data_IF_555406503211
#
_entry.id   IF_555406503211
#
_cell.length_a   1.000
_cell.length_b   1.000
_cell.length_c   1.000
_cell.angle_alpha   90.00
_cell.angle_beta   90.00
_cell.angle_gamma   90.00
#
_symmetry.space_group_name_H-M   'P 1'
#
loop_
_entity.id
_entity.type
_entity.pdbx_description
1 polymer ?
#
# COMPACT_ATOMS: atom_id res chain seq x y z
N UNK A 1 -9.12 -17.64 -48.16
CA UNK A 1 -8.51 -17.09 -47.72
C UNK A 1 -8.32 -17.49 -46.12
N UNK A 2 -7.39 -18.43 -46.01
CA UNK A 2 -6.90 -18.79 -45.02
C UNK A 2 -6.76 -17.41 -43.54
N UNK A 3 -7.48 -17.37 -42.44
CA UNK A 3 -7.14 -16.86 -40.84
C UNK A 3 -6.13 -17.94 -40.36
N UNK A 4 -4.71 -17.76 -39.99
CA UNK A 4 -3.95 -18.63 -38.87
C UNK A 4 -4.08 -17.67 -37.85
N UNK A 5 -5.16 -18.07 -36.80
CA UNK A 5 -5.15 -17.58 -35.26
C UNK A 5 -3.42 -18.63 -34.98
N UNK A 6 -2.84 -17.75 -34.65
CA UNK A 6 -1.34 -18.40 -33.77
C UNK A 6 -1.78 -18.29 -32.65
N UNK A 7 -1.18 -19.20 -31.22
CA UNK A 7 -1.21 -18.90 -29.93
C UNK A 7 -0.62 -17.95 -29.80
N UNK A 8 -1.63 -16.59 -29.56
CA UNK A 8 -0.89 -15.52 -28.97
C UNK A 8 -0.18 -16.19 -27.15
N UNK A 9 0.45 -16.41 -27.21
CA UNK A 9 1.78 -16.96 -25.61
C UNK A 9 1.42 -15.32 -24.93
N UNK A 10 0.89 -15.65 -24.14
CA UNK A 10 1.12 -14.25 -22.87
C UNK A 10 2.02 -14.95 -22.15
N UNK A 11 3.03 -14.61 -22.83
CA UNK A 11 4.46 -14.46 -22.33
C UNK A 11 4.49 -13.70 -20.80
N UNK A 12 4.48 -14.47 -19.55
CA UNK A 12 4.38 -13.78 -18.41
C UNK A 12 4.91 -12.54 -18.59
N UNK A 13 4.33 -11.40 -18.30
CA UNK A 13 4.83 -9.72 -18.21
C UNK A 13 5.85 -10.16 -17.14
N UNK A 14 6.75 -9.78 -17.30
CA UNK A 14 7.88 -10.03 -16.64
C UNK A 14 7.85 -9.59 -15.21
N UNK A 15 8.14 -9.96 -14.02
CA UNK A 15 8.57 -9.81 -13.07
C UNK A 15 9.44 -9.00 -13.09
N UNK A 16 9.60 -7.42 -13.04
CA UNK A 16 10.84 -6.55 -13.64
C UNK A 16 12.03 -7.12 -12.15
N UNK A 17 13.26 -7.62 -12.45
CA UNK A 17 14.09 -7.85 -11.24
C UNK A 17 14.14 -6.40 -10.83
N UNK A 18 14.21 -6.53 -9.17
CA UNK A 18 14.18 -5.81 -8.59
C UNK A 18 15.17 -5.80 -8.10
N UNK A 19 16.19 -4.08 -8.19
CA UNK A 19 17.51 -3.60 -8.04
C UNK A 19 18.01 -3.97 -6.89
N UNK A 20 18.85 -3.13 -6.01
CA UNK A 20 19.51 -3.24 -4.93
C UNK A 20 18.27 -2.54 -4.31
N UNK A 21 18.24 -2.78 -2.75
CA UNK A 21 17.93 -2.27 -1.48
C UNK A 21 17.85 -0.37 -1.37
N UNK A 22 19.08 -0.11 -1.72
CA UNK A 22 19.32 1.42 -1.69
C UNK A 22 19.00 1.77 -3.41
N UNK A 23 18.51 1.22 -4.27
CA UNK A 23 18.18 1.91 -5.78
C UNK A 23 16.51 1.59 -5.68
N UNK A 24 15.94 1.12 -5.17
CA UNK A 24 14.35 0.83 -5.01
C UNK A 24 14.42 1.54 -3.86
N UNK A 25 14.97 1.56 -2.68
CA UNK A 25 14.39 2.89 -1.90
C UNK A 25 14.50 4.79 -2.35
N UNK A 26 15.41 4.68 -3.27
CA UNK A 26 15.66 6.08 -3.79
C UNK A 26 14.19 6.34 -4.73
N UNK A 27 14.19 5.17 -5.67
CA UNK A 27 12.84 5.13 -6.36
C UNK A 27 11.75 5.15 -5.82
N UNK A 28 11.33 4.44 -4.94
CA UNK A 28 10.38 4.79 -3.67
C UNK A 28 10.32 6.19 -3.01
N UNK A 29 11.07 6.41 -2.92
CA UNK A 29 11.44 7.82 -1.99
C UNK A 29 10.92 9.38 -3.05
N UNK A 30 11.15 9.05 -4.53
CA UNK A 30 10.98 9.63 -5.40
C UNK A 30 9.76 9.31 -6.08
N UNK A 31 9.01 8.46 -6.09
CA UNK A 31 7.31 8.07 -6.00
C UNK A 31 6.55 8.95 -5.39
N UNK A 32 7.04 8.57 -3.67
CA UNK A 32 6.88 9.15 -2.64
C UNK A 32 6.32 11.31 -2.38
N UNK A 33 8.11 11.62 -2.96
CA UNK A 33 7.91 13.04 -3.28
C UNK A 33 7.17 13.75 -3.86
N UNK A 34 6.57 12.89 -5.25
CA UNK A 34 6.05 13.44 -6.64
C UNK A 34 4.29 13.17 -6.14
N UNK A 35 3.93 12.08 -5.52
CA UNK A 35 2.67 11.83 -5.02
C UNK A 35 2.59 13.43 -3.95
N UNK A 36 3.32 13.32 -3.12
CA UNK A 36 3.48 14.19 -2.18
C UNK A 36 3.40 15.80 -2.62
N UNK A 37 4.22 16.08 -3.97
CA UNK A 37 3.60 17.50 -4.49
C UNK A 37 2.26 17.97 -5.27
N UNK A 38 1.81 16.25 -5.47
CA UNK A 38 0.44 16.12 -6.11
C UNK A 38 -1.01 16.04 -5.50
N UNK A 39 -1.03 15.29 -3.96
CA UNK A 39 -1.25 15.07 -3.25
C UNK A 39 -1.94 16.69 -2.41
N UNK A 40 -1.31 17.60 -2.22
CA UNK A 40 -1.50 18.69 -1.34
C UNK A 40 -2.98 19.18 -1.76
N UNK A 41 -3.15 19.85 -3.54
CA UNK A 41 -4.33 20.58 -3.74
C UNK A 41 -5.38 19.65 -3.98
N UNK A 42 -5.60 18.28 -4.03
CA UNK A 42 -6.22 17.13 -3.88
C UNK A 42 -7.02 16.66 -2.80
N UNK A 43 -6.14 17.24 -1.76
CA UNK A 43 -6.26 16.32 -0.42
C UNK A 43 -8.03 17.24 0.23
N UNK A 44 -7.31 18.49 0.19
CA UNK A 44 -8.19 19.79 0.77
C UNK A 44 -9.62 19.61 0.04
N UNK A 45 -9.68 19.02 -0.88
CA UNK A 45 -11.05 19.36 -1.45
C UNK A 45 -11.98 17.58 -1.26
N UNK A 46 -11.28 16.63 -1.31
CA UNK A 46 -12.19 15.50 -0.79
C UNK A 46 -11.19 15.00 0.76
N UNK A 47 -10.61 15.23 1.34
CA UNK A 47 -10.82 15.09 2.87
C UNK A 47 -11.63 15.82 3.33
N UNK A 48 -12.04 14.96 4.57
CA UNK A 48 -13.03 15.55 5.39
C UNK A 48 -14.44 16.61 5.17
N UNK A 49 -15.08 16.12 4.20
CA UNK A 49 -16.18 16.48 3.58
C UNK A 49 -17.40 15.97 4.46
N UNK A 50 -17.13 15.03 5.52
CA UNK A 50 -18.34 14.57 6.55
C UNK A 50 -19.50 13.42 6.24
N UNK A 51 -18.66 13.05 5.23
CA UNK A 51 -19.30 11.68 4.69
C UNK A 51 -19.22 10.20 5.72
N UNK A 52 -20.06 9.08 5.46
CA UNK A 52 -19.89 8.15 6.61
C UNK A 52 -18.52 7.34 6.09
N UNK A 53 -18.53 7.55 5.20
CA UNK A 53 -17.04 6.71 4.48
C UNK A 53 -16.20 7.22 5.49
N UNK A 54 -15.85 8.37 6.03
CA UNK A 54 -14.96 8.65 6.55
C UNK A 54 -14.30 8.40 8.09
N UNK A 55 -15.57 7.94 8.56
CA UNK A 55 -15.42 7.12 9.54
C UNK A 55 -14.85 5.70 9.89
N UNK A 56 -14.28 5.12 8.31
CA UNK A 56 -14.15 3.81 8.24
C UNK A 56 -12.23 3.59 7.48
N UNK A 57 -11.83 4.90 7.01
CA UNK A 57 -10.77 5.34 6.94
C UNK A 57 -9.37 5.77 7.50
N UNK A 58 -8.42 5.09 7.86
CA UNK A 58 -7.48 5.72 8.82
C UNK A 58 -6.92 6.94 9.11
N UNK A 59 -6.92 7.52 7.99
CA UNK A 59 -6.73 8.89 7.33
C UNK A 59 -7.32 9.39 7.90
N UNK A 60 -8.85 9.81 7.27
CA UNK A 60 -10.09 10.51 7.66
C UNK A 60 -10.02 10.49 9.30
N UNK A 61 -9.36 9.20 9.90
CA UNK A 61 -10.10 9.10 11.18
C UNK A 61 -8.64 10.19 11.90
N UNK A 62 -7.46 10.34 11.52
CA UNK A 62 -6.27 10.76 11.76
C UNK A 62 -6.41 12.28 12.08
N UNK A 63 -6.77 12.44 10.89
CA UNK A 63 -7.55 14.24 10.45
C UNK A 63 -8.29 14.80 11.53
N UNK A 64 -9.59 14.37 11.96
CA UNK A 64 -10.77 14.01 12.47
C UNK A 64 -10.30 14.71 14.24
N UNK A 65 -9.07 13.78 14.32
CA UNK A 65 -8.90 13.61 15.65
C UNK A 65 -7.60 14.74 16.12
N UNK A 66 -6.95 15.77 14.75
CA UNK A 66 -5.91 16.53 15.47
C UNK A 66 -7.03 17.76 15.01
N UNK A 67 -7.89 18.00 13.80
CA UNK A 67 -8.73 18.74 14.21
C UNK A 67 -9.99 19.16 15.48
N UNK A 68 -10.29 18.15 15.89
CA UNK A 68 -10.60 18.11 17.52
C UNK A 68 -9.66 18.92 18.69
N UNK A 69 -8.82 18.25 18.83
CA UNK A 69 -7.27 18.89 19.43
C UNK A 69 -7.68 20.72 19.69
N UNK A 70 -7.54 20.96 21.25
CA UNK A 70 -7.65 21.89 21.64
C UNK A 70 -6.10 22.76 20.24
N UNK A 71 -6.37 24.59 20.76
CA UNK A 71 -5.63 24.94 19.94
C UNK A 71 -4.22 24.90 20.74
N UNK A 72 -3.96 24.89 22.06
CA UNK A 72 -2.92 24.71 23.22
C UNK A 72 -2.66 23.19 22.93
N UNK A 73 -2.73 22.54 22.73
CA UNK A 73 -2.66 21.01 22.56
C UNK A 73 -1.89 20.73 21.52
N UNK A 74 -2.10 21.24 19.92
CA UNK A 74 -1.58 21.42 18.85
C UNK A 74 -0.48 21.85 18.79
N UNK A 75 -0.38 23.16 19.42
CA UNK A 75 1.02 23.77 19.80
C UNK A 75 2.27 23.10 20.22
N UNK A 76 1.92 22.38 21.63
CA UNK A 76 2.53 20.84 22.32
C UNK A 76 2.90 19.85 21.07
N UNK A 77 1.79 19.20 20.60
CA UNK A 77 1.87 18.22 19.58
C UNK A 77 2.70 18.60 18.56
N UNK A 78 2.78 20.19 18.03
CA UNK A 78 3.97 20.39 17.06
C UNK A 78 5.49 20.73 17.57
N UNK A 79 5.51 20.85 18.49
CA UNK A 79 6.54 20.80 19.13
C UNK A 79 7.39 19.26 19.41
N UNK A 80 6.43 18.53 19.73
CA UNK A 80 6.95 17.30 20.20
C UNK A 80 7.23 16.75 18.57
N UNK A 81 6.50 16.46 18.11
CA UNK A 81 6.36 16.27 16.13
C UNK A 81 8.08 17.07 16.14
N UNK A 82 8.04 17.71 16.00
CA UNK A 82 9.46 18.53 15.83
C UNK A 82 10.71 17.77 16.41
N UNK A 83 10.48 17.93 17.68
CA UNK A 83 11.58 17.35 18.52
C UNK A 83 11.79 15.03 18.02
N UNK A 84 10.39 15.44 17.88
CA UNK A 84 10.65 13.36 17.38
C UNK A 84 11.11 13.25 15.83
N UNK A 85 11.10 14.31 14.76
CA UNK A 85 11.90 14.38 13.71
C UNK A 85 13.09 14.48 13.92
N UNK A 86 13.55 15.27 14.24
CA UNK A 86 15.11 15.48 14.53
C UNK A 86 15.60 14.54 15.69
N UNK A 87 15.09 13.81 16.38
CA UNK A 87 15.58 12.18 17.02
C UNK A 87 15.27 10.74 15.97
N UNK A 88 14.33 10.94 15.04
CA UNK A 88 14.18 10.04 13.72
C UNK A 88 15.36 10.31 12.97
N UNK A 89 15.71 11.63 12.66
CA UNK A 89 16.89 11.94 11.76
C UNK A 89 18.48 11.57 12.09
N UNK A 90 18.41 11.57 13.85
CA UNK A 90 19.60 11.48 14.44
C UNK A 90 19.89 9.68 14.56
N UNK A 91 18.20 8.88 14.45
CA UNK A 91 18.46 7.31 14.34
C UNK A 91 18.89 7.00 12.97
N UNK A 92 18.06 7.64 11.52
CA UNK A 92 18.65 7.43 10.43
C UNK A 92 19.64 7.70 10.09
N UNK A 93 20.55 8.88 10.28
CA UNK A 93 21.82 8.84 10.33
C UNK A 93 22.71 7.75 11.26
N UNK A 94 22.55 7.62 12.46
CA UNK A 94 23.23 6.61 12.86
C UNK A 94 23.10 4.67 12.73
N UNK A 95 21.85 4.31 11.80
CA UNK A 95 21.56 3.39 10.98
C UNK A 95 22.45 3.39 9.83
N UNK A 96 23.33 2.90 10.22
CA UNK A 96 24.20 2.79 9.13
C UNK A 96 24.60 1.40 9.27
N UNK A 97 24.23 0.26 7.95
CA UNK A 97 23.91 -0.77 7.91
C UNK A 97 25.31 -1.68 8.73
N UNK A 98 24.97 -1.94 9.77
CA UNK A 98 25.79 -3.10 9.99
C UNK A 98 25.19 -4.47 9.58
N UNK A 99 25.40 -4.92 8.71
CA UNK A 99 25.02 -6.41 7.65
C UNK A 99 25.35 -7.58 8.66
N UNK A 100 24.27 -7.99 9.21
CA UNK A 100 23.44 -9.46 10.03
C UNK A 100 22.55 -9.57 10.15
N UNK A 101 21.67 -10.65 9.96
CA UNK A 101 20.26 -10.79 10.37
C UNK A 101 19.07 -10.23 10.06
N UNK A 102 17.84 -10.94 9.30
CA UNK A 102 16.94 -12.03 9.85
C UNK A 102 16.06 -11.72 9.05
N UNK A 103 15.52 -12.58 7.46
CA UNK A 103 14.84 -12.52 6.90
C UNK A 103 13.50 -12.15 7.73
N UNK A 104 12.63 -11.12 7.90
CA UNK A 104 11.28 -10.65 8.39
C UNK A 104 10.54 -10.22 6.82
N UNK A 105 9.73 -11.47 6.45
CA UNK A 105 8.82 -11.07 5.39
C UNK A 105 7.76 -12.20 5.84
N UNK A 106 6.44 -11.82 5.09
CA UNK A 106 5.53 -11.91 5.13
C UNK A 106 5.10 -13.27 4.94
N UNK A 107 4.43 -14.58 5.81
CA UNK A 107 4.72 -15.53 5.46
C UNK A 107 3.32 -15.91 3.65
N UNK A 108 3.78 -16.52 2.81
CA UNK A 108 3.34 -16.62 1.42
C UNK A 108 2.52 -17.64 2.29
N UNK A 109 1.01 -17.88 2.18
CA UNK A 109 0.37 -19.14 2.31
C UNK A 109 0.18 -19.16 0.81
N UNK A 110 0.47 -20.33 0.02
CA UNK A 110 0.28 -21.10 -0.96
C UNK A 110 -1.58 -21.20 -0.68
N UNK A 111 -2.07 -20.71 -1.64
CA UNK A 111 -4.02 -20.95 -1.74
C UNK A 111 -4.19 -21.96 -2.53
N UNK A 112 -3.47 -22.40 -3.51
CA UNK A 112 -3.79 -23.15 -4.89
C UNK A 112 -3.70 -25.18 -4.36
N UNK A 113 -3.29 -25.12 -2.97
CA UNK A 113 -3.66 -26.42 -2.50
C UNK A 113 -4.65 -26.85 -2.39
N UNK A 114 -6.22 -25.72 -2.24
CA UNK A 114 -7.75 -25.67 -1.35
C UNK A 114 -8.26 -26.21 -2.28
N UNK A 115 -7.92 -26.46 -3.69
CA UNK A 115 -9.14 -26.25 -4.82
C UNK A 115 -8.82 -28.10 -5.44
N UNK A 116 -8.94 -29.35 -5.13
CA UNK A 116 -9.03 -30.19 -6.24
C UNK A 116 -9.99 -31.21 -5.13
N UNK A 117 -10.78 -30.79 -4.16
CA UNK A 117 -12.27 -31.64 -4.13
C UNK A 117 -13.23 -30.54 -3.58
N UNK A 118 -13.07 -29.87 -4.44
CA UNK A 118 -14.57 -29.36 -4.62
C UNK A 118 -15.44 -29.55 -5.61
N UNK A 119 -15.98 -30.84 -5.10
CA UNK A 119 -16.94 -31.20 -6.22
C UNK A 119 -18.20 -30.17 -6.20
N UNK A 120 -18.21 -29.28 -6.95
CA UNK A 120 -19.55 -28.41 -7.14
C UNK A 120 -20.74 -29.35 -8.02
N UNK A 121 -21.75 -29.32 -7.21
CA UNK A 121 -22.85 -30.26 -7.23
C UNK A 121 -23.72 -29.71 -8.62
N UNK A 122 -23.37 -30.94 -9.54
CA UNK A 122 -23.87 -30.96 -10.96
C UNK A 122 -25.37 -30.80 -10.50
N UNK A 123 -25.93 -29.49 -11.35
CA UNK A 123 -27.19 -29.00 -11.36
C UNK A 123 -28.21 -30.41 -11.95
N UNK A 124 -29.16 -30.51 -11.91
CA UNK A 124 -29.45 -31.95 -12.66
C UNK A 124 -30.39 -31.19 -13.65
N UNK A 125 -30.14 -31.14 -15.24
CA UNK A 125 -30.42 -31.01 -16.07
C UNK A 125 -32.24 -31.39 -16.20
N UNK A 126 -33.21 -30.46 -16.19
CA UNK A 126 -34.21 -30.70 -15.73
C UNK A 126 -34.78 -30.81 -17.60
N UNK A 127 -35.26 -31.54 -18.06
CA UNK A 127 -36.61 -32.51 -19.11
C UNK A 127 -37.71 -30.30 -18.47
N UNK A 128 -37.39 -30.24 -20.63
CA UNK A 128 -38.83 -29.56 -20.70
C UNK A 128 -39.02 -29.43 -22.37
N UNK A 129 -39.08 -30.50 -23.28
CA UNK A 129 -39.98 -30.60 -24.38
C UNK A 129 -39.84 -30.63 -25.63
#
# INVERSE_FOLDING_TARGET
>A
MTQDDGPSTNDGAGADPVGTVAEEAVKLLGALSDWAKDATPDLEGHLATGAAECTYCPICRTVHLVRELRPEVREQLATAATAALQAFTGLLAAAKPDGRGTPSGVEHIDLDDTDDTGDWPDEPEGDDR
#
